data_IF_920758412570
#
_entry.id   IF_920758412570
#
_cell.length_a   1.000
_cell.length_b   1.000
_cell.length_c   1.000
_cell.angle_alpha   90.00
_cell.angle_beta   90.00
_cell.angle_gamma   90.00
#
_symmetry.space_group_name_H-M   'P 1'
#
loop_
_entity.id
_entity.type
_entity.pdbx_description
1 polymer ?
2 non-polymer ?
3 non-polymer ?
4 water ?
#
# COMPACT_ATOMS: atom_id res chain seq x y z
N UNK A 19 9.79 -30.51 13.81
CA UNK A 19 9.67 -29.37 12.88
C UNK A 19 8.78 -29.74 11.70
N UNK A 20 7.66 -29.01 11.48
CA UNK A 20 6.75 -29.38 10.39
C UNK A 20 7.33 -28.94 9.04
N UNK A 21 7.09 -29.77 8.00
CA UNK A 21 7.60 -29.56 6.65
C UNK A 21 6.42 -29.24 5.73
N UNK A 22 6.66 -28.50 4.63
CA UNK A 22 5.62 -28.22 3.61
C UNK A 22 6.06 -28.70 2.21
N UNK A 23 7.08 -28.04 1.63
CA UNK A 23 7.67 -28.43 0.34
C UNK A 23 9.14 -28.85 0.53
N UNK A 24 9.35 -29.71 1.51
CA UNK A 24 10.69 -30.15 1.91
C UNK A 24 11.55 -29.07 2.53
N UNK A 25 10.90 -28.03 3.15
CA UNK A 25 11.56 -26.90 3.83
C UNK A 25 10.94 -26.73 5.21
N UNK A 26 11.72 -26.19 6.19
CA UNK A 26 11.18 -25.94 7.52
C UNK A 26 10.15 -24.81 7.45
N UNK A 27 8.94 -25.12 7.93
CA UNK A 27 7.90 -24.14 8.20
C UNK A 27 7.45 -24.38 9.65
N UNK A 28 8.26 -23.85 10.57
CA UNK A 28 8.25 -24.28 11.97
C UNK A 28 7.37 -23.40 12.88
N UNK A 29 6.10 -23.80 13.06
CA UNK A 29 5.08 -22.92 13.64
C UNK A 29 4.31 -23.51 14.81
N UNK A 30 4.37 -24.83 15.01
CA UNK A 30 3.56 -25.47 16.05
C UNK A 30 3.91 -25.09 17.49
N UNK A 31 3.13 -25.57 18.47
CA UNK A 31 1.95 -26.44 18.35
C UNK A 31 0.61 -25.67 18.27
N UNK A 32 0.63 -24.33 18.34
CA UNK A 32 -0.60 -23.54 18.31
C UNK A 32 -1.28 -23.62 16.91
N UNK A 33 -0.48 -23.76 15.84
CA UNK A 33 -0.92 -23.64 14.46
C UNK A 33 -0.69 -24.96 13.70
N UNK A 34 -1.78 -25.71 13.44
CA UNK A 34 -1.73 -27.06 12.85
C UNK A 34 -2.56 -27.19 11.55
N UNK A 35 -2.36 -28.28 10.79
CA UNK A 35 -2.98 -28.51 9.48
C UNK A 35 -2.59 -27.40 8.48
N UNK A 36 -1.32 -27.42 8.06
CA UNK A 36 -0.77 -26.44 7.12
C UNK A 36 -1.20 -26.75 5.68
N UNK A 37 -1.76 -25.76 4.96
CA UNK A 37 -1.92 -25.83 3.51
C UNK A 37 -1.01 -24.77 2.88
N UNK A 38 -0.26 -25.15 1.84
CA UNK A 38 0.62 -24.22 1.13
C UNK A 38 -0.22 -23.15 0.39
N UNK A 39 0.37 -21.95 0.15
CA UNK A 39 -0.26 -20.85 -0.60
C UNK A 39 0.69 -20.31 -1.69
N UNK A 40 1.80 -19.69 -1.31
CA UNK A 40 2.68 -19.02 -2.27
C UNK A 40 4.08 -18.67 -1.80
N UNK A 41 4.70 -17.68 -2.48
CA UNK A 41 6.09 -17.26 -2.30
C UNK A 41 6.19 -15.72 -2.29
N UNK A 42 5.43 -15.09 -1.40
CA UNK A 42 5.27 -13.64 -1.35
C UNK A 42 6.54 -12.82 -1.39
N UNK A 43 7.20 -12.66 -0.22
CA UNK A 43 8.31 -11.71 -0.10
C UNK A 43 9.64 -12.28 -0.58
N UNK A 45 10.04 -14.51 1.86
CA UNK A 45 10.04 -15.96 1.99
C UNK A 45 8.71 -16.57 1.59
N UNK A 46 8.41 -17.81 2.02
CA UNK A 46 7.16 -18.50 1.65
C UNK A 46 5.99 -18.24 2.60
N UNK A 47 4.76 -18.50 2.09
CA UNK A 47 3.49 -18.29 2.80
C UNK A 47 2.65 -19.57 2.78
N UNK A 48 1.92 -19.84 3.88
CA UNK A 48 1.05 -21.01 4.09
C UNK A 48 -0.11 -20.57 4.94
N UNK A 49 -1.24 -21.27 4.88
CA UNK A 49 -2.31 -21.18 5.91
C UNK A 49 -2.15 -22.29 6.96
N UNK A 50 -2.90 -22.19 8.07
CA UNK A 50 -2.82 -23.10 9.21
C UNK A 50 -4.02 -22.88 10.13
N UNK A 51 -4.40 -23.90 10.96
CA UNK A 51 -5.45 -23.80 11.98
C UNK A 51 -4.93 -23.29 13.30
N UNK A 52 -5.43 -22.13 13.78
CA UNK A 52 -5.13 -21.64 15.12
C UNK A 52 -5.93 -22.48 16.13
N UNK A 53 -5.29 -23.00 17.19
CA UNK A 53 -5.96 -23.83 18.20
C UNK A 53 -6.43 -23.02 19.45
N UNK A 54 -6.03 -21.74 19.60
CA UNK A 54 -6.43 -20.89 20.75
C UNK A 54 -7.68 -20.11 20.40
N UNK A 55 -7.57 -19.21 19.40
CA UNK A 55 -8.74 -18.72 18.67
C UNK A 55 -9.08 -19.88 17.74
N UNK A 56 -10.35 -20.08 17.44
CA UNK A 56 -10.76 -21.24 16.66
C UNK A 56 -11.19 -20.76 15.29
N UNK A 57 -10.17 -20.31 14.54
CA UNK A 57 -10.26 -19.77 13.19
C UNK A 57 -8.99 -20.18 12.43
N UNK A 58 -9.06 -20.40 11.10
CA UNK A 58 -7.82 -20.61 10.33
C UNK A 58 -7.15 -19.24 10.09
N UNK A 59 -5.82 -19.23 9.86
CA UNK A 59 -5.00 -18.00 9.79
C UNK A 59 -3.99 -18.09 8.65
N UNK A 60 -3.35 -16.97 8.27
CA UNK A 60 -2.27 -16.94 7.28
C UNK A 60 -0.93 -16.76 8.02
N UNK A 61 0.16 -17.39 7.51
CA UNK A 61 1.48 -17.36 8.13
C UNK A 61 2.55 -17.13 7.09
N UNK A 62 3.33 -16.06 7.25
CA UNK A 62 4.44 -15.68 6.39
C UNK A 62 5.79 -16.06 7.03
N UNK A 63 6.68 -16.83 6.34
CA UNK A 63 8.06 -17.07 6.79
C UNK A 63 8.98 -15.97 6.22
N UNK A 64 9.71 -15.27 7.10
CA UNK A 64 10.63 -14.20 6.74
C UNK A 64 12.00 -14.64 7.22
N UNK A 65 13.01 -14.49 6.35
CA UNK A 65 14.39 -14.85 6.62
C UNK A 65 15.33 -13.67 6.19
N UNK A 66 15.39 -12.58 6.97
CA UNK A 66 16.15 -11.39 6.55
C UNK A 66 17.50 -11.15 7.23
N UNK A 67 18.08 -12.12 7.98
CA UNK A 67 19.13 -11.71 8.91
C UNK A 67 20.48 -11.52 8.21
N UNK A 68 20.60 -12.03 6.97
CA UNK A 68 21.85 -11.91 6.19
C UNK A 68 22.08 -10.51 5.60
N UNK A 69 21.01 -9.72 5.43
CA UNK A 69 21.09 -8.44 4.70
C UNK A 69 20.53 -7.33 5.55
N UNK A 70 21.28 -6.23 5.66
CA UNK A 70 20.88 -5.15 6.55
C UNK A 70 19.65 -4.45 5.99
N UNK A 71 19.56 -4.33 4.65
CA UNK A 71 18.38 -3.78 3.96
C UNK A 71 17.09 -4.55 4.36
N UNK A 72 17.16 -5.89 4.44
CA UNK A 72 15.93 -6.66 4.66
C UNK A 72 15.58 -6.64 6.16
N UNK A 73 16.61 -6.67 7.03
CA UNK A 73 16.40 -6.32 8.42
C UNK A 73 15.63 -5.01 8.62
N UNK A 74 16.02 -3.90 7.94
CA UNK A 74 15.38 -2.59 8.06
C UNK A 74 13.90 -2.67 7.66
N UNK A 75 13.62 -3.31 6.51
CA UNK A 75 12.27 -3.48 6.00
C UNK A 75 11.44 -4.35 6.96
N UNK A 76 12.00 -5.50 7.43
CA UNK A 76 11.27 -6.40 8.35
C UNK A 76 10.97 -5.70 9.62
N UNK A 77 11.96 -5.01 10.19
CA UNK A 77 11.75 -4.24 11.40
C UNK A 77 10.76 -3.15 11.17
N UNK A 78 10.85 -2.37 10.06
CA UNK A 78 9.84 -1.28 9.82
C UNK A 78 8.44 -1.81 9.78
N UNK A 79 8.20 -2.87 8.99
CA UNK A 79 6.87 -3.46 8.90
C UNK A 79 6.32 -3.98 10.22
N UNK A 80 7.13 -4.71 10.96
CA UNK A 80 6.71 -5.23 12.27
C UNK A 80 6.42 -4.04 13.22
N UNK A 81 7.33 -3.03 13.32
CA UNK A 81 7.08 -1.89 14.20
C UNK A 81 5.74 -1.15 13.85
N UNK A 82 5.52 -0.92 12.55
CA UNK A 82 4.32 -0.21 12.11
C UNK A 82 3.09 -1.06 12.40
N UNK A 83 3.09 -2.32 11.96
CA UNK A 83 1.93 -3.18 12.16
C UNK A 83 1.59 -3.40 13.60
N UNK A 84 2.57 -3.49 14.46
CA UNK A 84 2.28 -3.65 15.88
C UNK A 84 1.81 -2.33 16.52
N UNK A 85 2.25 -1.19 16.00
CA UNK A 85 1.82 0.11 16.52
C UNK A 85 0.31 0.30 16.14
N UNK A 86 -0.04 -0.06 14.93
CA UNK A 86 -1.34 0.22 14.39
C UNK A 86 -2.40 -0.73 14.89
N UNK A 87 -3.59 -0.17 15.11
CA UNK A 87 -4.75 -0.99 15.39
C UNK A 87 -5.92 -0.35 14.68
N UNK A 88 -6.33 -0.95 13.57
CA UNK A 88 -7.42 -0.40 12.73
C UNK A 88 -8.10 -1.49 11.96
N UNK A 89 -9.45 -1.41 11.82
CA UNK A 89 -10.23 -2.44 11.12
C UNK A 89 -9.83 -2.60 9.65
N UNK A 90 -9.28 -1.52 9.03
CA UNK A 90 -8.95 -1.58 7.63
C UNK A 90 -7.45 -1.68 7.37
N UNK A 91 -6.69 -2.16 8.39
CA UNK A 91 -5.28 -2.43 8.25
C UNK A 91 -5.01 -3.82 8.84
N UNK A 92 -4.24 -4.64 8.12
CA UNK A 92 -4.01 -6.01 8.57
C UNK A 92 -3.25 -5.92 9.91
N UNK A 93 -3.65 -6.70 10.86
CA UNK A 93 -2.96 -6.74 12.16
C UNK A 93 -1.97 -7.87 12.21
N UNK A 94 -1.02 -7.86 13.15
CA UNK A 94 -0.20 -9.05 13.42
C UNK A 94 -0.85 -9.74 14.62
N UNK A 95 -1.28 -10.97 14.47
CA UNK A 95 -1.93 -11.70 15.58
C UNK A 95 -0.89 -12.31 16.48
N UNK A 96 0.24 -12.73 15.89
CA UNK A 96 1.26 -13.49 16.64
C UNK A 96 2.54 -13.45 15.84
N UNK A 97 3.68 -13.66 16.52
CA UNK A 97 4.97 -13.83 15.87
C UNK A 97 5.64 -14.98 16.51
N UNK A 98 6.09 -15.92 15.68
CA UNK A 98 6.78 -17.13 16.13
C UNK A 98 8.23 -17.01 15.77
N UNK A 99 9.11 -17.22 16.75
CA UNK A 99 10.55 -17.31 16.51
C UNK A 99 11.18 -18.00 17.68
N UNK A 100 12.41 -18.41 17.50
CA UNK A 100 13.25 -19.04 18.51
C UNK A 100 13.38 -18.21 19.82
N UNK A 101 13.64 -18.85 20.95
CA UNK A 101 13.74 -18.12 22.22
C UNK A 101 15.01 -17.27 22.36
N UNK A 102 16.03 -17.44 21.48
CA UNK A 102 17.32 -16.74 21.59
C UNK A 102 17.71 -16.18 20.23
N UNK A 103 18.51 -15.09 20.23
CA UNK A 103 19.01 -14.49 18.98
C UNK A 103 19.77 -15.52 18.14
N UNK A 104 20.63 -16.29 18.78
CA UNK A 104 21.49 -17.27 18.13
C UNK A 104 20.70 -18.35 17.42
N UNK A 105 19.62 -18.83 18.03
CA UNK A 105 18.78 -19.86 17.41
C UNK A 105 17.77 -19.27 16.44
N UNK A 106 17.55 -17.93 16.44
CA UNK A 106 16.57 -17.32 15.56
C UNK A 106 17.14 -17.22 14.14
N UNK A 107 16.59 -18.01 13.22
CA UNK A 107 16.96 -18.00 11.80
C UNK A 107 15.87 -17.47 10.93
N UNK A 108 14.58 -17.63 11.35
CA UNK A 108 13.41 -17.15 10.63
C UNK A 108 12.46 -16.45 11.64
N UNK A 109 11.57 -15.63 11.10
CA UNK A 109 10.42 -15.20 11.87
C UNK A 109 9.14 -15.59 11.11
N UNK A 110 8.13 -16.01 11.83
CA UNK A 110 6.80 -16.32 11.26
C UNK A 110 5.81 -15.29 11.73
N UNK A 111 5.18 -14.57 10.79
CA UNK A 111 4.15 -13.60 11.12
C UNK A 111 2.79 -14.17 10.85
N UNK A 112 1.97 -14.25 11.86
CA UNK A 112 0.60 -14.77 11.80
C UNK A 112 -0.35 -13.62 11.64
N UNK A 113 -1.21 -13.68 10.58
CA UNK A 113 -2.27 -12.68 10.38
C UNK A 113 -3.64 -13.29 10.09
N UNK A 114 -4.69 -12.46 10.16
CA UNK A 114 -6.05 -12.92 9.75
C UNK A 114 -5.98 -13.55 8.35
N UNK A 115 -6.71 -14.65 8.15
CA UNK A 115 -6.74 -15.28 6.85
C UNK A 115 -7.79 -14.49 6.11
N UNK A 116 -7.43 -14.03 4.94
CA UNK A 116 -8.30 -13.20 4.13
C UNK A 116 -8.46 -14.01 2.89
N UNK A 117 -9.70 -14.24 2.53
CA UNK A 117 -10.04 -15.15 1.45
C UNK A 117 -9.50 -14.72 0.10
N UNK A 118 -9.37 -13.38 -0.18
CA UNK A 118 -8.81 -12.96 -1.45
C UNK A 118 -8.15 -11.57 -1.34
N UNK A 119 -7.86 -10.97 -2.49
CA UNK A 119 -7.33 -9.58 -2.56
C UNK A 119 -7.94 -8.91 -3.77
N UNK A 120 -7.84 -7.60 -3.85
CA UNK A 120 -8.49 -6.85 -4.92
C UNK A 120 -7.90 -7.18 -6.31
N UNK A 121 -6.58 -7.50 -6.36
CA UNK A 121 -5.96 -7.92 -7.64
C UNK A 121 -6.66 -9.18 -8.14
N UNK A 122 -6.73 -10.20 -7.34
CA UNK A 122 -7.38 -11.46 -7.71
C UNK A 122 -8.85 -11.26 -8.07
N UNK A 123 -9.56 -10.51 -7.23
CA UNK A 123 -10.97 -10.22 -7.44
C UNK A 123 -11.17 -9.53 -8.82
N UNK A 124 -10.34 -8.53 -9.15
CA UNK A 124 -10.45 -7.80 -10.42
C UNK A 124 -10.11 -8.67 -11.64
N UNK A 125 -9.32 -9.75 -11.48
CA UNK A 125 -9.05 -10.63 -12.61
C UNK A 125 -10.36 -11.30 -13.16
N UNK A 126 -11.34 -11.67 -12.31
CA UNK A 126 -12.52 -12.39 -12.78
C UNK A 126 -13.88 -11.81 -12.39
N UNK A 127 -13.95 -10.76 -11.55
CA UNK A 127 -15.24 -10.26 -11.08
C UNK A 127 -15.49 -8.83 -11.50
N UNK A 128 -16.63 -8.57 -12.16
CA UNK A 128 -17.16 -7.20 -12.27
C UNK A 128 -17.55 -6.68 -10.88
N UNK A 129 -17.13 -5.47 -10.57
CA UNK A 129 -17.55 -4.86 -9.29
C UNK A 129 -18.78 -3.97 -9.51
N UNK A 130 -19.84 -4.14 -8.72
CA UNK A 130 -20.95 -3.19 -8.81
C UNK A 130 -20.50 -1.80 -8.35
N UNK A 131 -21.27 -0.75 -8.72
CA UNK A 131 -20.96 0.58 -8.17
C UNK A 131 -21.01 0.57 -6.67
N UNK A 132 -21.90 -0.21 -6.01
CA UNK A 132 -21.94 -0.24 -4.55
C UNK A 132 -20.64 -0.85 -3.97
N UNK A 133 -20.12 -1.92 -4.59
CA UNK A 133 -18.86 -2.48 -4.13
C UNK A 133 -17.70 -1.51 -4.30
N UNK A 134 -17.66 -0.81 -5.39
CA UNK A 134 -16.54 0.13 -5.68
C UNK A 134 -16.53 1.21 -4.63
N UNK A 135 -17.71 1.80 -4.40
CA UNK A 135 -17.93 2.80 -3.34
C UNK A 135 -17.46 2.31 -1.96
N UNK A 136 -17.88 1.13 -1.58
CA UNK A 136 -17.56 0.50 -0.31
C UNK A 136 -16.06 0.22 -0.17
N UNK A 137 -15.47 -0.38 -1.19
CA UNK A 137 -14.00 -0.63 -1.18
C UNK A 137 -13.24 0.68 -1.05
N UNK A 138 -13.64 1.70 -1.85
CA UNK A 138 -12.95 2.99 -1.83
C UNK A 138 -13.04 3.62 -0.46
N UNK A 139 -14.23 3.56 0.16
CA UNK A 139 -14.44 4.07 1.53
C UNK A 139 -13.43 3.39 2.47
N UNK A 140 -13.33 2.08 2.42
CA UNK A 140 -12.50 1.38 3.39
C UNK A 140 -11.00 1.66 3.15
N UNK A 141 -10.60 1.76 1.86
CA UNK A 141 -9.24 2.11 1.55
C UNK A 141 -8.91 3.47 2.20
N UNK A 142 -9.74 4.45 1.96
CA UNK A 142 -9.47 5.82 2.49
C UNK A 142 -9.57 5.90 4.01
N UNK A 143 -10.46 5.08 4.59
CA UNK A 143 -10.58 5.08 6.08
C UNK A 143 -9.29 4.55 6.70
N UNK A 144 -8.77 3.47 6.14
CA UNK A 144 -7.47 2.95 6.56
C UNK A 144 -6.34 3.92 6.33
N UNK A 145 -6.32 4.51 5.14
CA UNK A 145 -5.29 5.48 4.78
C UNK A 145 -5.33 6.72 5.68
N UNK A 146 -6.53 7.18 6.08
CA UNK A 146 -6.63 8.29 7.04
C UNK A 146 -5.83 7.98 8.31
N UNK A 147 -6.03 6.79 8.81
CA UNK A 147 -5.30 6.35 10.00
C UNK A 147 -3.78 6.30 9.76
N UNK A 148 -3.34 5.67 8.65
CA UNK A 148 -1.92 5.54 8.36
C UNK A 148 -1.30 6.97 8.32
N UNK A 149 -1.93 7.85 7.51
CA UNK A 149 -1.44 9.23 7.36
C UNK A 149 -1.44 10.00 8.69
N UNK A 150 -2.45 9.77 9.55
CA UNK A 150 -2.52 10.40 10.86
C UNK A 150 -1.37 10.01 11.78
N UNK A 151 -0.78 8.82 11.53
CA UNK A 151 0.42 8.36 12.23
C UNK A 151 1.69 8.87 11.59
N UNK A 152 1.58 9.75 10.59
CA UNK A 152 2.72 10.34 9.90
C UNK A 152 3.48 9.27 9.13
N UNK A 153 2.77 8.23 8.69
CA UNK A 153 3.30 7.14 7.89
C UNK A 153 2.76 7.25 6.47
N UNK A 154 3.60 6.91 5.51
CA UNK A 154 3.25 6.73 4.07
C UNK A 154 3.34 5.30 3.75
N UNK A 155 2.34 4.77 3.07
CA UNK A 155 2.38 3.35 2.73
C UNK A 155 3.37 3.11 1.57
N UNK A 156 3.20 3.89 0.50
CA UNK A 156 4.09 3.99 -0.66
C UNK A 156 4.03 2.79 -1.60
N UNK A 157 3.23 1.77 -1.35
CA UNK A 157 3.07 0.70 -2.33
C UNK A 157 1.67 0.24 -2.41
N UNK A 158 0.69 1.21 -2.41
CA UNK A 158 -0.71 0.83 -2.53
C UNK A 158 -0.98 0.38 -3.94
N UNK A 159 -1.65 -0.76 -4.07
CA UNK A 159 -2.04 -1.37 -5.33
C UNK A 159 -3.03 -2.49 -5.00
N UNK A 160 -3.79 -3.02 -5.98
CA UNK A 160 -4.83 -4.01 -5.66
C UNK A 160 -4.37 -5.24 -4.88
N UNK A 161 -3.17 -5.83 -5.17
CA UNK A 161 -2.73 -7.05 -4.47
C UNK A 161 -2.39 -6.77 -2.97
N UNK A 162 -2.25 -5.48 -2.59
CA UNK A 162 -2.00 -5.07 -1.19
C UNK A 162 -3.28 -4.65 -0.44
N UNK A 163 -4.42 -4.96 -1.05
CA UNK A 163 -5.73 -4.81 -0.45
C UNK A 163 -6.42 -6.12 -0.33
N UNK A 164 -6.41 -6.63 0.89
CA UNK A 164 -6.95 -7.96 1.23
C UNK A 164 -8.43 -7.87 1.52
N UNK A 165 -9.20 -8.91 1.14
CA UNK A 165 -10.66 -8.95 1.30
C UNK A 165 -11.10 -10.25 1.87
N UNK A 166 -12.08 -10.26 2.74
CA UNK A 166 -12.64 -11.52 3.23
C UNK A 166 -13.97 -11.78 2.49
N UNK A 167 -14.73 -12.84 2.85
CA UNK A 167 -15.92 -13.18 2.06
C UNK A 167 -17.10 -12.24 2.23
N UNK A 168 -17.08 -11.35 3.27
CA UNK A 168 -18.07 -10.32 3.41
C UNK A 168 -17.52 -8.98 2.86
N UNK A 169 -16.44 -9.02 2.07
CA UNK A 169 -15.87 -7.80 1.45
C UNK A 169 -15.34 -6.74 2.47
N UNK A 170 -14.98 -7.15 3.67
CA UNK A 170 -14.17 -6.29 4.53
C UNK A 170 -12.81 -6.21 3.93
N UNK A 171 -12.25 -5.01 3.91
CA UNK A 171 -10.99 -4.74 3.26
C UNK A 171 -9.92 -4.33 4.28
N UNK A 172 -8.71 -4.86 4.11
CA UNK A 172 -7.56 -4.50 4.93
C UNK A 172 -6.31 -4.26 4.09
N UNK A 173 -5.71 -3.13 4.33
CA UNK A 173 -4.46 -2.74 3.71
C UNK A 173 -3.33 -3.59 4.35
N UNK A 174 -2.43 -4.05 3.50
CA UNK A 174 -1.27 -4.82 3.91
C UNK A 174 -0.03 -4.41 3.19
N UNK A 175 1.07 -5.06 3.54
CA UNK A 175 2.39 -4.91 2.94
C UNK A 175 3.00 -3.52 3.13
N UNK A 176 3.49 -3.26 4.35
CA UNK A 176 4.18 -2.02 4.72
C UNK A 176 5.74 -2.07 4.59
N UNK A 177 6.22 -2.98 3.75
CA UNK A 177 7.64 -3.13 3.44
C UNK A 177 8.31 -1.92 2.82
N UNK A 178 7.56 -1.08 2.10
CA UNK A 178 8.14 0.14 1.56
C UNK A 178 7.72 1.42 2.31
N UNK A 179 7.03 1.26 3.44
CA UNK A 179 6.41 2.37 4.13
C UNK A 179 7.49 3.21 4.82
N UNK A 180 7.24 4.49 4.95
CA UNK A 180 8.21 5.41 5.55
C UNK A 180 7.48 6.42 6.38
N UNK A 181 8.17 6.98 7.40
CA UNK A 181 7.66 8.14 8.10
C UNK A 181 7.66 9.34 7.08
N UNK A 182 6.60 10.14 7.07
CA UNK A 182 6.48 11.27 6.14
C UNK A 182 7.64 12.24 6.33
N UNK A 183 8.14 12.86 5.22
CA UNK A 183 9.32 13.79 5.26
C UNK A 183 9.25 14.74 4.14
N UNK A 184 8.23 15.61 4.11
CA UNK A 184 8.07 16.53 2.98
C UNK A 184 9.23 17.48 2.77
N UNK A 185 9.88 17.98 3.86
CA UNK A 185 11.06 18.84 3.70
C UNK A 185 12.20 18.22 2.94
N UNK A 186 12.30 16.87 2.85
CA UNK A 186 13.37 16.17 2.13
C UNK A 186 12.83 15.38 0.95
N UNK A 187 11.73 15.84 0.32
CA UNK A 187 11.09 15.10 -0.78
C UNK A 187 11.75 15.35 -2.12
N UNK A 188 12.55 16.41 -2.26
CA UNK A 188 13.07 16.76 -3.57
C UNK A 188 14.20 15.87 -3.99
N UNK A 189 14.21 15.51 -5.28
CA UNK A 189 15.32 14.80 -5.90
C UNK A 189 15.44 15.25 -7.36
N UNK A 190 16.49 14.83 -8.06
CA UNK A 190 16.69 15.16 -9.46
C UNK A 190 15.84 14.29 -10.37
N UNK A 191 15.96 14.53 -11.67
CA UNK A 191 15.14 13.91 -12.71
C UNK A 191 15.57 12.43 -12.90
N UNK A 192 14.63 11.52 -13.10
CA UNK A 192 14.96 10.11 -13.35
C UNK A 192 15.61 9.41 -12.14
N UNK A 193 15.20 9.76 -10.89
CA UNK A 193 15.74 9.09 -9.69
C UNK A 193 15.05 7.72 -9.61
N UNK A 194 15.84 6.67 -9.43
CA UNK A 194 15.31 5.29 -9.30
C UNK A 194 14.29 5.17 -8.17
N UNK A 195 13.27 4.37 -8.38
CA UNK A 195 12.19 4.23 -7.41
C UNK A 195 11.87 2.75 -7.17
N UNK A 196 11.51 2.42 -5.91
CA UNK A 196 11.32 1.01 -5.49
C UNK A 196 9.86 0.54 -5.75
N UNK A 197 8.88 1.38 -5.53
CA UNK A 197 7.47 0.91 -5.51
C UNK A 197 6.91 0.62 -6.88
N UNK A 198 5.78 -0.13 -6.91
CA UNK A 198 5.26 -0.78 -8.13
C UNK A 198 4.98 0.29 -9.20
N UNK A 199 5.49 0.08 -10.44
CA UNK A 199 5.52 1.16 -11.44
C UNK A 199 4.13 1.76 -11.75
N UNK A 200 3.12 0.91 -11.97
CA UNK A 200 1.83 1.38 -12.47
C UNK A 200 1.07 2.32 -11.51
N UNK A 201 1.43 2.32 -10.24
CA UNK A 201 0.72 3.12 -9.27
C UNK A 201 1.54 4.30 -8.80
N UNK A 202 2.68 4.60 -9.51
CA UNK A 202 3.59 5.70 -9.15
C UNK A 202 3.06 7.01 -9.64
N UNK A 203 3.04 8.02 -8.76
CA UNK A 203 2.61 9.34 -9.12
C UNK A 203 3.59 9.95 -10.12
N UNK A 204 3.08 10.90 -10.94
CA UNK A 204 3.96 11.48 -11.98
C UNK A 204 5.23 12.10 -11.44
N UNK A 205 5.14 12.74 -10.27
CA UNK A 205 6.28 13.45 -9.68
C UNK A 205 7.45 12.52 -9.28
N UNK A 206 7.17 11.21 -9.02
CA UNK A 206 8.28 10.26 -8.76
C UNK A 206 9.31 10.26 -9.95
N UNK A 207 8.83 10.41 -11.15
CA UNK A 207 9.69 10.34 -12.35
C UNK A 207 10.33 11.72 -12.61
N UNK A 208 9.95 12.73 -11.85
CA UNK A 208 10.39 14.10 -12.15
C UNK A 208 11.24 14.72 -11.07
N UNK A 209 10.69 14.76 -9.84
CA UNK A 209 11.39 15.48 -8.75
C UNK A 209 11.06 15.03 -7.36
N UNK A 210 10.51 13.83 -7.18
CA UNK A 210 9.99 13.44 -5.87
C UNK A 210 10.55 12.10 -5.41
N UNK A 211 11.03 12.04 -4.16
CA UNK A 211 11.39 10.76 -3.50
C UNK A 211 10.18 9.96 -2.94
N UNK A 212 8.93 10.46 -3.01
CA UNK A 212 7.79 9.74 -2.49
C UNK A 212 7.71 9.78 -0.97
N UNK A 213 8.11 10.93 -0.39
CA UNK A 213 8.08 11.19 1.06
C UNK A 213 6.92 12.11 1.49
N UNK A 214 5.88 12.34 0.62
CA UNK A 214 4.71 13.11 1.09
C UNK A 214 3.47 12.26 0.88
N UNK A 215 2.42 12.62 1.59
CA UNK A 215 1.16 11.92 1.64
C UNK A 215 0.49 11.83 0.28
N UNK A 216 0.68 12.89 -0.56
CA UNK A 216 0.11 12.92 -1.89
C UNK A 216 0.52 11.76 -2.75
N UNK A 217 1.63 11.06 -2.45
CA UNK A 217 2.05 9.85 -3.20
C UNK A 217 1.03 8.72 -3.08
N UNK A 218 0.44 8.61 -1.90
CA UNK A 218 -0.53 7.56 -1.64
C UNK A 218 -1.88 7.84 -2.26
N UNK A 219 -2.33 9.10 -2.27
CA UNK A 219 -3.60 9.46 -2.87
C UNK A 219 -3.56 9.18 -4.36
N UNK A 220 -2.43 9.48 -5.04
CA UNK A 220 -2.29 9.05 -6.44
C UNK A 220 -2.57 7.56 -6.63
N UNK A 221 -1.93 6.69 -5.83
CA UNK A 221 -2.07 5.27 -5.98
C UNK A 221 -3.53 4.91 -5.78
N UNK A 222 -4.19 5.51 -4.80
CA UNK A 222 -5.63 5.24 -4.55
C UNK A 222 -6.47 5.62 -5.79
N UNK A 223 -6.17 6.77 -6.40
CA UNK A 223 -6.83 7.17 -7.64
C UNK A 223 -6.66 6.12 -8.72
N UNK A 224 -5.43 5.56 -8.87
CA UNK A 224 -5.19 4.52 -9.88
C UNK A 224 -6.06 3.26 -9.56
N UNK A 225 -6.15 2.94 -8.25
CA UNK A 225 -6.91 1.76 -7.85
C UNK A 225 -8.38 2.00 -8.15
N UNK A 226 -8.90 3.20 -7.89
CA UNK A 226 -10.31 3.50 -8.17
C UNK A 226 -10.59 3.28 -9.65
N UNK A 227 -9.75 3.87 -10.53
CA UNK A 227 -9.83 3.70 -12.00
C UNK A 227 -9.84 2.26 -12.37
N UNK A 228 -8.95 1.44 -11.74
CA UNK A 228 -8.85 0.01 -12.03
C UNK A 228 -10.11 -0.74 -11.58
N UNK A 229 -10.69 -0.31 -10.46
CA UNK A 229 -11.95 -0.87 -10.01
C UNK A 229 -13.10 -0.66 -10.97
N UNK A 230 -13.11 0.47 -11.64
CA UNK A 230 -14.18 0.80 -12.58
C UNK A 230 -14.11 -0.09 -13.85
N UNK A 231 -12.89 -0.43 -14.34
CA UNK A 231 -12.80 -1.10 -15.64
C UNK A 231 -12.14 -2.46 -15.59
N UNK A 232 -11.64 -2.90 -14.42
CA UNK A 232 -10.90 -4.15 -14.26
C UNK A 232 -9.52 -4.15 -14.87
N UNK A 233 -9.04 -3.00 -15.37
CA UNK A 233 -7.76 -2.93 -16.02
C UNK A 233 -6.98 -1.79 -15.43
N UNK A 234 -5.65 -1.96 -15.31
CA UNK A 234 -4.83 -0.85 -14.78
C UNK A 234 -4.93 0.35 -15.68
N UNK A 235 -5.08 1.54 -15.12
CA UNK A 235 -5.25 2.75 -15.93
C UNK A 235 -3.98 3.21 -16.66
N UNK A 236 -2.81 3.06 -15.98
CA UNK A 236 -1.53 3.53 -16.49
C UNK A 236 -0.50 2.37 -16.49
N UNK A 237 -0.68 1.39 -17.41
CA UNK A 237 0.22 0.22 -17.43
C UNK A 237 1.52 0.47 -18.17
N UNK A 238 2.33 1.40 -17.63
CA UNK A 238 3.62 1.70 -18.24
C UNK A 238 4.55 0.53 -18.36
N UNK A 239 5.28 0.49 -19.47
CA UNK A 239 6.18 -0.61 -19.84
C UNK A 239 7.60 -0.38 -19.39
N UNK A 240 7.88 0.83 -18.94
CA UNK A 240 9.16 1.23 -18.41
C UNK A 240 8.99 2.60 -17.70
N UNK A 241 10.06 3.00 -17.10
CA UNK A 241 10.07 4.11 -16.17
C UNK A 241 9.42 5.38 -16.76
N UNK A 242 9.89 5.94 -17.93
CA UNK A 242 9.28 7.14 -18.56
C UNK A 242 8.02 6.85 -19.29
N UNK A 243 7.79 5.61 -19.71
CA UNK A 243 6.50 5.25 -20.32
C UNK A 243 5.42 5.41 -19.28
N UNK A 244 5.72 5.16 -18.00
CA UNK A 244 4.74 5.43 -16.95
C UNK A 244 4.26 6.86 -17.04
N UNK A 245 5.17 7.83 -17.25
CA UNK A 245 4.73 9.22 -17.41
C UNK A 245 3.96 9.47 -18.71
N UNK A 246 4.38 8.89 -19.87
CA UNK A 246 3.61 9.04 -21.11
C UNK A 246 2.18 8.49 -20.99
N UNK A 247 1.98 7.43 -20.21
CA UNK A 247 0.60 6.90 -19.98
C UNK A 247 -0.21 7.93 -19.20
N UNK A 248 0.40 8.45 -18.16
CA UNK A 248 -0.26 9.47 -17.34
C UNK A 248 -0.68 10.70 -18.19
N UNK A 249 0.28 11.29 -18.95
CA UNK A 249 -0.03 12.50 -19.71
C UNK A 249 -0.99 12.21 -20.90
N UNK A 250 -1.05 10.99 -21.38
CA UNK A 250 -1.99 10.66 -22.45
C UNK A 250 -3.43 10.71 -22.01
N UNK A 251 -3.67 10.64 -20.66
CA UNK A 251 -5.01 10.78 -20.14
C UNK A 251 -5.25 12.15 -19.53
N UNK A 252 -4.34 12.59 -18.65
CA UNK A 252 -4.51 13.90 -18.00
C UNK A 252 -4.32 15.11 -18.95
N UNK A 253 -3.57 14.87 -20.02
CA UNK A 253 -3.12 15.90 -20.94
C UNK A 253 -1.85 16.57 -20.45
N UNK A 254 -1.25 17.37 -21.30
CA UNK A 254 0.00 18.04 -20.97
C UNK A 254 -0.20 18.96 -19.74
N UNK A 255 0.78 19.03 -18.82
CA UNK A 255 0.64 19.97 -17.70
C UNK A 255 0.60 21.43 -18.12
N UNK A 256 -0.17 22.19 -17.36
CA UNK A 256 -0.33 23.62 -17.53
C UNK A 256 0.95 24.32 -17.20
N UNK A 257 1.08 25.60 -17.63
CA UNK A 257 2.29 26.34 -17.34
C UNK A 257 2.42 26.48 -15.86
N UNK A 258 1.30 26.68 -15.14
CA UNK A 258 1.37 26.84 -13.69
C UNK A 258 1.94 25.61 -13.04
N UNK A 259 1.49 24.43 -13.44
CA UNK A 259 1.99 23.17 -12.87
C UNK A 259 3.44 22.93 -13.25
N UNK A 260 3.85 23.32 -14.46
CA UNK A 260 5.27 23.31 -14.80
C UNK A 260 6.10 24.24 -13.99
N UNK A 261 5.62 25.49 -13.73
CA UNK A 261 6.34 26.44 -12.87
C UNK A 261 6.66 25.92 -11.47
N UNK A 262 5.87 24.97 -10.97
CA UNK A 262 6.10 24.29 -9.71
C UNK A 262 7.31 23.33 -9.75
N UNK A 263 7.75 22.86 -10.92
CA UNK A 263 8.89 21.97 -11.08
C UNK A 263 10.10 22.83 -11.32
N UNK A 264 10.91 23.02 -10.30
CA UNK A 264 12.08 23.90 -10.46
C UNK A 264 13.21 23.20 -11.18
N UNK A 265 13.35 21.91 -10.96
CA UNK A 265 14.40 21.18 -11.62
C UNK A 265 14.30 21.36 -13.16
N UNK A 266 15.37 21.88 -13.75
CA UNK A 266 15.43 22.15 -15.19
C UNK A 266 15.36 20.93 -16.08
N UNK A 267 16.06 19.84 -15.72
CA UNK A 267 16.02 18.61 -16.51
C UNK A 267 14.60 18.07 -16.58
N UNK A 268 13.90 18.02 -15.42
CA UNK A 268 12.53 17.55 -15.42
C UNK A 268 11.61 18.50 -16.21
N UNK A 269 11.71 19.83 -15.94
CA UNK A 269 10.91 20.79 -16.72
C UNK A 269 11.12 20.71 -18.24
N UNK A 270 12.35 20.69 -18.71
CA UNK A 270 12.71 20.63 -20.13
C UNK A 270 12.28 19.33 -20.74
N UNK A 271 12.30 18.25 -19.96
CA UNK A 271 11.80 16.97 -20.49
C UNK A 271 10.29 17.18 -20.81
N UNK A 272 9.51 17.71 -19.87
CA UNK A 272 8.08 17.89 -20.07
C UNK A 272 7.85 18.85 -21.24
N UNK A 273 8.61 19.90 -21.33
CA UNK A 273 8.51 20.86 -22.46
C UNK A 273 8.81 20.25 -23.82
N UNK A 274 9.64 19.20 -23.86
CA UNK A 274 10.05 18.56 -25.12
C UNK A 274 8.94 17.69 -25.76
N UNK A 275 7.94 17.31 -24.98
CA UNK A 275 6.90 16.37 -25.38
C UNK A 275 5.87 17.09 -26.25
N UNK A 276 5.36 16.41 -27.27
CA UNK A 276 4.19 16.96 -27.99
C UNK A 276 3.02 17.21 -27.05
N UNK A 277 2.24 18.23 -27.38
CA UNK A 277 1.05 18.58 -26.63
C UNK A 277 0.05 17.42 -26.70
N UNK A 278 -0.57 17.09 -25.55
CA UNK A 278 -1.61 16.04 -25.44
C UNK A 278 -2.79 16.65 -24.72
N UNK A 279 -4.03 16.38 -25.20
CA UNK A 279 -5.19 17.01 -24.57
C UNK A 279 -5.73 15.98 -23.56
N UNK A 280 -6.46 16.47 -22.57
CA UNK A 280 -7.12 15.69 -21.55
C UNK A 280 -8.10 14.69 -22.22
N UNK A 281 -8.13 13.40 -21.78
CA UNK A 281 -9.18 12.46 -22.18
C UNK A 281 -10.25 12.61 -21.10
N UNK A 282 -11.49 13.04 -21.45
CA UNK A 282 -12.56 13.09 -20.44
C UNK A 282 -12.75 11.80 -19.72
N UNK A 283 -12.90 11.86 -18.38
CA UNK A 283 -13.08 10.64 -17.61
C UNK A 283 -14.34 9.88 -18.08
N UNK A 284 -15.43 10.63 -18.42
CA UNK A 284 -16.74 10.01 -18.75
C UNK A 284 -16.65 9.23 -20.09
N UNK A 285 -15.64 9.54 -20.95
CA UNK A 285 -15.37 8.74 -22.15
C UNK A 285 -14.55 7.51 -21.86
N UNK A 286 -13.64 7.59 -20.90
CA UNK A 286 -12.83 6.42 -20.51
C UNK A 286 -13.71 5.42 -19.72
N UNK A 287 -14.69 5.95 -18.94
CA UNK A 287 -15.51 5.15 -18.02
C UNK A 287 -16.96 5.53 -18.23
N UNK A 288 -17.54 5.08 -19.37
CA UNK A 288 -18.92 5.48 -19.67
C UNK A 288 -20.02 4.96 -18.74
N UNK A 289 -19.77 3.86 -18.03
CA UNK A 289 -20.81 3.34 -17.12
C UNK A 289 -20.56 3.81 -15.69
N UNK A 290 -19.58 4.69 -15.47
CA UNK A 290 -19.19 5.06 -14.09
C UNK A 290 -20.14 6.08 -13.51
N UNK A 291 -20.37 6.03 -12.19
CA UNK A 291 -21.06 7.08 -11.47
C UNK A 291 -20.35 8.42 -11.62
N UNK A 292 -21.09 9.50 -11.94
CA UNK A 292 -20.45 10.80 -12.15
C UNK A 292 -19.69 11.32 -10.88
N UNK A 293 -20.21 11.03 -9.68
CA UNK A 293 -19.55 11.48 -8.43
C UNK A 293 -18.23 10.71 -8.29
N UNK A 294 -18.20 9.40 -8.69
CA UNK A 294 -16.96 8.59 -8.67
C UNK A 294 -15.91 9.26 -9.57
N UNK A 295 -16.34 9.78 -10.74
CA UNK A 295 -15.42 10.42 -11.68
C UNK A 295 -14.94 11.75 -11.19
N UNK A 296 -15.79 12.49 -10.47
CA UNK A 296 -15.38 13.77 -9.90
C UNK A 296 -14.29 13.53 -8.86
N UNK A 297 -14.48 12.51 -8.00
CA UNK A 297 -13.46 12.16 -7.02
C UNK A 297 -12.20 11.64 -7.68
N UNK A 298 -12.35 10.79 -8.70
CA UNK A 298 -11.17 10.28 -9.43
C UNK A 298 -10.29 11.43 -9.97
N UNK A 299 -10.96 12.43 -10.60
CA UNK A 299 -10.29 13.58 -11.18
C UNK A 299 -9.44 14.27 -10.11
N UNK A 300 -10.00 14.38 -8.92
CA UNK A 300 -9.31 15.07 -7.83
C UNK A 300 -8.12 14.29 -7.24
N UNK A 301 -8.16 12.93 -7.25
CA UNK A 301 -7.06 12.06 -6.79
C UNK A 301 -5.97 11.93 -7.86
N UNK A 302 -6.35 11.98 -9.17
CA UNK A 302 -5.42 11.88 -10.30
C UNK A 302 -5.12 13.27 -10.87
N UNK A 303 -4.68 14.15 -10.02
CA UNK A 303 -4.32 15.50 -10.34
C UNK A 303 -2.81 15.48 -10.46
N UNK A 304 -2.30 16.05 -11.53
CA UNK A 304 -0.87 16.06 -11.83
C UNK A 304 -0.05 16.73 -10.71
N UNK A 305 -0.51 17.91 -10.26
CA UNK A 305 0.20 18.73 -9.28
C UNK A 305 -0.02 18.16 -7.90
N UNK A 306 0.99 17.65 -7.21
CA UNK A 306 0.75 17.02 -5.90
C UNK A 306 0.20 17.93 -4.83
N UNK A 307 0.50 19.21 -4.90
CA UNK A 307 -0.02 20.17 -3.94
C UNK A 307 -1.55 20.38 -4.10
N UNK A 308 -2.06 20.28 -5.32
CA UNK A 308 -3.46 20.50 -5.64
C UNK A 308 -4.27 19.18 -5.48
N UNK A 309 -3.60 18.05 -5.33
CA UNK A 309 -4.23 16.75 -5.25
C UNK A 309 -5.03 16.68 -3.92
N UNK A 310 -6.18 16.06 -3.96
CA UNK A 310 -7.05 15.97 -2.78
C UNK A 310 -6.36 15.27 -1.61
N UNK A 311 -6.68 15.68 -0.39
CA UNK A 311 -6.18 15.06 0.83
C UNK A 311 -7.08 13.90 1.19
N UNK A 312 -6.60 12.93 1.98
CA UNK A 312 -7.42 11.76 2.36
C UNK A 312 -8.76 12.18 2.99
N UNK A 313 -8.74 13.15 3.89
CA UNK A 313 -9.95 13.57 4.58
C UNK A 313 -10.94 14.24 3.70
N UNK A 314 -10.44 15.02 2.69
CA UNK A 314 -11.34 15.63 1.72
C UNK A 314 -11.99 14.58 0.84
N UNK A 315 -11.21 13.55 0.53
CA UNK A 315 -11.74 12.44 -0.26
C UNK A 315 -12.84 11.73 0.49
N UNK A 316 -12.64 11.44 1.80
CA UNK A 316 -13.67 10.83 2.62
C UNK A 316 -14.97 11.62 2.64
N UNK A 317 -14.82 12.96 2.65
CA UNK A 317 -15.92 13.95 2.74
C UNK A 317 -16.57 14.23 1.38
N UNK A 318 -16.10 13.60 0.29
CA UNK A 318 -16.59 13.85 -1.08
C UNK A 318 -17.98 13.26 -1.21
N UNK A 319 -18.90 13.91 -1.98
CA UNK A 319 -20.23 13.33 -2.20
C UNK A 319 -20.28 11.88 -2.62
N UNK A 320 -19.28 11.35 -3.31
CA UNK A 320 -19.33 9.95 -3.72
C UNK A 320 -19.47 9.02 -2.52
N UNK A 321 -18.89 9.40 -1.34
CA UNK A 321 -18.81 8.54 -0.14
C UNK A 321 -19.81 8.94 0.91
N UNK A 322 -20.76 9.78 0.55
CA UNK A 322 -21.74 10.32 1.51
C UNK A 322 -22.50 9.29 2.32
N UNK A 323 -22.78 8.12 1.72
CA UNK A 323 -23.48 7.07 2.47
C UNK A 323 -22.69 6.50 3.62
N UNK A 324 -21.32 6.58 3.54
CA UNK A 324 -20.43 6.01 4.52
C UNK A 324 -19.78 7.06 5.43
N UNK A 325 -19.60 8.28 4.95
CA UNK A 325 -18.73 9.25 5.67
C UNK A 325 -19.23 9.47 7.09
N UNK A 326 -18.36 9.26 8.06
CA UNK A 326 -18.67 9.46 9.47
C UNK A 326 -17.35 9.71 10.21
N UNK A 327 -16.87 10.99 10.29
CA UNK A 327 -15.53 11.21 10.83
C UNK A 327 -15.35 10.73 12.25
N UNK A 328 -16.41 10.65 13.07
CA UNK A 328 -16.26 10.10 14.41
C UNK A 328 -16.03 8.60 14.40
N UNK A 329 -16.29 7.94 13.28
CA UNK A 329 -16.04 6.50 13.14
C UNK A 329 -14.90 6.26 12.15
N UNK A 330 -14.02 7.27 11.96
CA UNK A 330 -12.87 7.16 11.10
C UNK A 330 -11.69 7.56 11.95
N UNK A 331 -11.22 6.59 12.77
CA UNK A 331 -10.23 6.91 13.80
C UNK A 331 -8.86 7.37 13.30
N UNK A 332 -8.17 8.14 14.17
CA UNK A 332 -6.80 8.54 13.96
C UNK A 332 -5.90 7.89 14.97
N UNK A 333 -4.61 7.86 14.63
CA UNK A 333 -3.59 7.17 15.43
C UNK A 333 -3.34 7.90 16.78
N UNK A 334 -3.33 7.16 17.91
CA UNK A 334 -3.02 7.73 19.23
C UNK A 334 -1.57 8.13 19.33
N UNK A 335 -0.68 7.40 18.63
CA UNK A 335 0.78 7.53 18.80
C UNK A 335 1.44 7.54 17.43
N UNK A 336 1.45 8.70 16.78
CA UNK A 336 2.15 8.83 15.51
C UNK A 336 3.68 8.64 15.63
N UNK A 337 4.30 8.25 14.53
CA UNK A 337 5.71 8.02 14.43
C UNK A 337 6.29 9.39 14.24
N UNK A 338 7.04 9.86 15.23
CA UNK A 338 7.49 11.25 15.24
C UNK A 338 8.69 11.52 14.34
N UNK A 339 9.58 10.52 14.13
CA UNK A 339 10.80 10.70 13.33
C UNK A 339 11.11 9.44 12.53
N UNK A 346 23.32 1.78 10.66
CA UNK A 346 22.76 0.81 11.63
C UNK A 346 22.95 -0.67 11.12
N UNK A 347 23.91 -1.42 11.68
CA UNK A 347 24.23 -2.74 11.11
C UNK A 347 23.17 -3.82 11.38
N UNK A 348 23.11 -4.84 10.50
CA UNK A 348 22.20 -5.97 10.59
C UNK A 348 22.30 -6.71 11.97
N UNK A 349 23.48 -6.68 12.61
CA UNK A 349 23.67 -7.35 13.91
C UNK A 349 22.72 -6.68 14.88
N UNK A 350 22.71 -5.33 14.86
CA UNK A 350 21.89 -4.55 15.79
C UNK A 350 20.44 -4.62 15.40
N UNK A 351 20.14 -4.73 14.09
CA UNK A 351 18.76 -4.81 13.67
C UNK A 351 18.20 -6.17 14.04
N UNK A 352 19.03 -7.24 14.05
CA UNK A 352 18.52 -8.56 14.49
C UNK A 352 18.14 -8.49 15.94
N UNK A 353 18.99 -7.87 16.78
CA UNK A 353 18.63 -7.56 18.17
C UNK A 353 17.33 -6.77 18.24
N UNK A 354 17.13 -5.73 17.39
CA UNK A 354 15.89 -4.95 17.49
C UNK A 354 14.68 -5.76 17.06
N UNK A 355 14.80 -6.63 16.04
CA UNK A 355 13.68 -7.51 15.60
C UNK A 355 13.38 -8.51 16.68
N UNK A 356 14.40 -9.14 17.23
CA UNK A 356 14.24 -10.00 18.39
C UNK A 356 13.49 -9.24 19.48
N UNK A 357 13.95 -7.99 19.81
CA UNK A 357 13.30 -7.18 20.83
C UNK A 357 11.87 -6.84 20.47
N UNK A 358 11.62 -6.42 19.24
CA UNK A 358 10.31 -6.04 18.78
C UNK A 358 9.30 -7.20 18.88
N UNK A 359 9.79 -8.44 18.80
CA UNK A 359 8.92 -9.61 18.74
C UNK A 359 8.83 -10.32 20.10
N UNK A 360 9.53 -9.79 21.15
CA UNK A 360 9.59 -10.37 22.49
C UNK A 360 8.24 -10.57 23.15
N UNK A 361 7.29 -9.66 22.88
CA UNK A 361 5.95 -9.64 23.51
C UNK A 361 5.13 -10.89 23.19
N UNK A 362 5.47 -11.61 22.11
CA UNK A 362 4.77 -12.80 21.71
C UNK A 362 5.31 -14.07 22.33
N UNK A 363 6.39 -13.98 23.11
CA UNK A 363 7.04 -15.20 23.62
C UNK A 363 6.24 -15.73 24.82
N UNK A 364 6.19 -17.06 25.06
CA UNK A 364 5.43 -17.57 26.24
C UNK A 364 5.71 -16.80 27.54
N UNK A 365 4.73 -16.01 28.00
CA UNK A 365 4.89 -15.16 29.17
C UNK A 365 3.60 -14.44 29.57
X LIG B 1 11.36 0.67 -13.33
X LIG B 1 10.29 1.53 -14.01
X LIG B 1 12.62 0.90 -14.11
X LIG B 1 11.02 -0.78 -13.45
X LIG B 1 11.53 0.98 -11.90
X LIG C 1 -0.67 -10.97 1.75
X LIG C 1 -0.18 -11.14 0.33
X LIG C 1 -0.78 -10.14 -0.62
X LIG C 1 -1.85 -10.49 -1.31
X LIG C 1 -0.21 -8.95 -0.72
X LIG C 1 -0.06 -11.42 2.36
X LIG C 1 -1.56 -11.38 1.82
X LIG C 1 -0.73 -10.03 1.96
X LIG C 1 0.80 -11.04 0.32
X LIG C 1 -0.39 -12.04 0.03
X LIG C 1 -2.16 -9.94 -1.93
X LIG C 1 -0.54 -8.36 -1.29
X LIG C 1 0.54 -8.79 -0.29
X LIG C 1 -2.34 -11.17 -1.04
X LIG D 1 -17.12 -1.79 -12.87
X LIG D 1 -17.94 -0.83 -13.67
X LIG D 1 -18.88 -0.08 -12.86
X LIG D 1 -18.98 1.23 -13.07
X LIG D 1 -19.58 -0.70 -11.96
X LIG D 1 -17.71 -2.36 -12.37
X LIG D 1 -16.56 -1.30 -12.25
X LIG D 1 -16.56 -2.32 -13.47
X LIG D 1 -17.34 -0.20 -14.12
X LIG D 1 -18.43 -1.32 -14.35
X LIG D 1 -19.53 1.71 -12.58
X LIG D 1 -20.13 -0.25 -11.46
X LIG D 1 -19.68 -1.58 -12.02
X LIG D 1 -18.58 1.59 -13.78
#
# INVERSE_FOLDING_TARGET
MAHHHHHHMAAAAAAGAGPEMVRGQVFDVGPRYTNLSYIGEGAYGMVCSAYDNVNKVRVAIKKISPFEHQTYCQRTLREIKILLRFRHENIIGINDIIRAPTIEQMKDVYIVQDLMETDLYKLLKTQHLSNDHICYFLYQILRGLKYIHSANVLHRDLKPSNLLLNTTCDLKICDFGLARVADPDHDHTGFLTEYVATRWYRAPEIMLNSKGYTKSIDIWSVGCILAEMLSNRPIFPGKHYLDQLNHILGILGSPSQEDLNCIINLKARNYLLSLPHKNKVPWNRLFPNADSKALDLLDKMLTFNPHKRIEVEQALAHPYLEQYYDPSDEPIAEAPFKFDMELDDLPKEKLKELIFEETARFQPGYRS
SO4 S O1 O2 O3 O4
HVB C1 C2 C3 N4 N5 H10 H8 H9 H12 H11 H6 H13 H14 H7
HVB C1 C2 C3 N4 N5 H10 H8 H9 H12 H11 H6 H13 H14 H7
#
